data_IF_896370587388
#
_entry.id   IF_896370587388
#
_cell.length_a   1.000
_cell.length_b   1.000
_cell.length_c   1.000
_cell.angle_alpha   90.00
_cell.angle_beta   90.00
_cell.angle_gamma   90.00
#
_symmetry.space_group_name_H-M   'P 1'
#
loop_
_entity.id
_entity.type
_entity.pdbx_description
1 polymer ?
#
# COMPACT_ATOMS: atom_id res chain seq x y z
N UNK A 1 7.69 -14.01 -20.72
CA UNK A 1 8.01 -13.62 -19.79
C UNK A 1 6.81 -13.08 -18.94
N UNK A 2 6.34 -13.56 -17.31
CA UNK A 2 4.86 -13.08 -16.96
C UNK A 2 5.09 -11.42 -16.36
N UNK A 3 3.41 -10.74 -17.16
CA UNK A 3 3.39 -9.51 -16.81
C UNK A 3 3.82 -8.99 -15.45
N UNK A 4 3.99 -7.72 -14.96
CA UNK A 4 4.00 -7.65 -13.96
C UNK A 4 2.77 -7.74 -13.04
N UNK A 5 1.34 -7.79 -13.47
CA UNK A 5 0.32 -7.96 -12.91
C UNK A 5 -0.10 -9.90 -12.45
N UNK A 6 0.45 -10.53 -13.58
CA UNK A 6 0.18 -11.81 -13.55
C UNK A 6 1.46 -12.65 -12.57
N UNK A 7 2.95 -11.60 -12.43
CA UNK A 7 3.73 -11.92 -11.08
C UNK A 7 2.89 -11.79 -9.87
N UNK A 8 2.22 -10.55 -9.96
CA UNK A 8 2.01 -10.39 -8.09
C UNK A 8 0.51 -11.35 -7.94
N UNK A 9 -0.26 -11.86 -8.96
CA UNK A 9 -1.45 -12.49 -8.79
C UNK A 9 -1.28 -13.98 -8.05
N UNK A 10 -2.30 -13.80 -6.80
CA UNK A 10 -2.42 -14.85 -5.97
C UNK A 10 -0.93 -14.41 -4.73
N UNK A 11 -0.13 -13.61 -4.68
CA UNK A 11 0.71 -13.70 -3.86
C UNK A 11 0.66 -12.56 -2.79
N UNK A 12 1.50 -12.91 -1.81
CA UNK A 12 0.92 -12.52 -0.40
C UNK A 12 2.68 -11.16 -0.60
N UNK A 13 2.65 -9.87 -0.35
CA UNK A 13 3.72 -9.49 -0.65
C UNK A 13 4.02 -8.70 1.20
N UNK A 14 5.64 -8.86 1.18
CA UNK A 14 5.86 -7.82 2.74
C UNK A 14 6.53 -6.36 2.07
N UNK A 15 5.93 -5.75 2.45
CA UNK A 15 6.68 -3.92 1.83
C UNK A 15 7.30 -3.17 3.39
N UNK A 16 9.00 -3.18 3.20
CA UNK A 16 9.48 -2.66 4.34
C UNK A 16 9.06 -1.01 4.20
N UNK A 17 9.46 -0.02 4.52
CA UNK A 17 9.62 1.36 4.43
C UNK A 17 8.15 1.96 3.89
N UNK A 18 7.52 1.54 3.83
CA UNK A 18 5.99 1.61 3.23
C UNK A 18 5.49 3.19 3.02
N UNK A 19 5.76 3.50 4.45
CA UNK A 19 5.72 4.96 5.63
C UNK A 19 6.28 6.27 4.50
N UNK A 20 7.47 6.10 3.66
CA UNK A 20 8.53 6.73 2.92
C UNK A 20 8.22 6.73 1.80
N UNK A 21 8.12 8.05 1.37
CA UNK A 21 7.94 8.42 -0.13
C UNK A 21 7.75 7.54 -1.36
N UNK A 22 8.60 6.66 -1.21
CA UNK A 22 8.04 5.54 -2.93
C UNK A 22 7.25 4.39 -1.95
N UNK A 23 7.82 4.23 -0.53
CA UNK A 23 6.99 2.85 -0.35
C UNK A 23 5.18 3.47 -0.10
N UNK A 24 4.65 4.50 -0.05
CA UNK A 24 3.67 4.88 -0.56
C UNK A 24 3.16 5.16 -1.57
N UNK A 25 3.52 5.04 -2.86
CA UNK A 25 3.78 5.24 -4.28
C UNK A 25 3.78 3.37 -4.86
N UNK A 26 4.40 2.87 -4.43
CA UNK A 26 4.89 1.08 -4.51
C UNK A 26 3.47 0.52 -4.09
N UNK A 27 3.17 0.86 -2.67
CA UNK A 27 1.73 0.71 -1.94
C UNK A 27 0.45 0.86 -3.07
N UNK A 28 0.33 1.77 -3.79
CA UNK A 28 -0.62 2.86 -4.55
C UNK A 28 -0.62 2.08 -5.99
N UNK A 29 0.79 1.88 -6.70
CA UNK A 29 1.07 1.03 -7.53
C UNK A 29 0.05 -0.45 -7.75
N UNK A 30 0.86 -1.10 -6.46
CA UNK A 30 0.22 -2.58 -6.66
C UNK A 30 -1.47 -2.73 -6.42
N UNK A 31 -1.89 -2.13 -5.44
CA UNK A 31 -3.04 -1.92 -4.95
C UNK A 31 -3.95 -1.34 -6.59
N UNK A 32 -3.96 -0.86 -6.83
CA UNK A 32 -4.18 -0.24 -8.50
C UNK A 32 -3.85 -1.35 -9.30
N UNK A 33 -2.93 -1.42 -9.89
CA UNK A 33 -1.80 -2.73 -11.17
C UNK A 33 -2.13 -3.62 -10.89
N UNK A 34 -2.22 -4.15 -9.45
CA UNK A 34 -2.03 -5.56 -9.41
C UNK A 34 -3.25 -6.32 -8.51
N UNK A 35 -4.64 -6.38 -9.63
CA UNK A 35 -5.77 -6.36 -8.75
C UNK A 35 -5.87 -7.66 -7.84
N UNK A 36 -5.14 -8.71 -8.27
CA UNK A 36 -5.23 -9.78 -7.81
C UNK A 36 -3.86 -10.36 -6.75
N UNK A 37 -3.25 -9.42 -6.58
CA UNK A 37 -2.44 -9.54 -5.56
C UNK A 37 -3.19 -9.80 -3.87
N UNK A 38 -2.66 -11.08 -3.32
CA UNK A 38 -3.58 -11.81 -2.37
C UNK A 38 -3.44 -10.59 -1.07
N UNK A 39 -2.08 -10.13 -0.48
CA UNK A 39 -2.14 -9.66 0.57
C UNK A 39 -1.25 -8.33 0.93
N UNK A 40 -1.08 -7.18 0.94
CA UNK A 40 -0.11 -6.66 0.84
C UNK A 40 -0.04 -6.23 2.85
N UNK A 41 1.72 -6.89 3.25
CA UNK A 41 1.65 -6.97 4.58
C UNK A 41 2.73 -5.67 4.69
N UNK A 42 2.60 -4.75 5.79
CA UNK A 42 3.56 -3.41 5.58
C UNK A 42 3.95 -3.48 7.57
N UNK A 43 5.00 -3.55 7.44
CA UNK A 43 6.07 -3.17 8.68
C UNK A 43 6.36 -1.66 8.91
N UNK A 44 5.46 -1.30 10.05
CA UNK A 44 5.87 0.00 10.68
C UNK A 44 6.67 0.13 11.82
N UNK A 45 7.82 0.75 12.07
CA UNK A 45 8.57 1.61 12.99
C UNK A 45 8.16 2.54 13.82
N UNK A 46 8.12 3.03 15.19
CA UNK A 46 8.42 4.24 15.29
C UNK A 46 9.53 4.85 14.73
N UNK A 47 9.15 6.39 14.80
CA UNK A 47 9.73 7.20 14.54
C UNK A 47 10.06 8.51 15.51
N UNK A 48 11.30 9.04 15.98
CA UNK A 48 11.18 10.12 17.00
C UNK A 48 10.25 11.44 16.41
N UNK A 49 9.55 11.58 17.32
CA UNK A 49 8.41 12.57 17.32
C UNK A 49 7.09 12.55 16.69
N UNK A 50 6.93 10.98 16.06
CA UNK A 50 5.60 10.32 15.45
C UNK A 50 5.49 8.86 15.95
N UNK A 51 3.83 8.85 16.50
CA UNK A 51 3.87 7.24 16.86
C UNK A 51 3.34 6.58 15.09
N UNK A 52 3.08 5.10 15.83
CA UNK A 52 3.24 3.99 14.74
C UNK A 52 1.86 4.35 13.96
N UNK A 53 0.63 4.60 14.88
CA UNK A 53 -0.48 5.09 14.31
C UNK A 53 -0.61 6.33 13.32
N UNK A 54 0.05 7.09 13.57
CA UNK A 54 0.17 8.49 13.00
C UNK A 54 0.55 8.64 11.66
N UNK A 55 1.91 7.54 11.70
CA UNK A 55 2.90 7.54 10.61
C UNK A 55 1.55 6.49 9.34
N UNK A 56 0.91 5.12 10.12
CA UNK A 56 -0.06 4.68 9.14
C UNK A 56 -1.24 5.59 8.35
N UNK A 57 -1.80 7.17 9.75
CA UNK A 57 -2.87 7.78 9.17
C UNK A 57 -2.34 8.63 7.94
N UNK A 58 -0.95 8.92 8.11
CA UNK A 58 -0.40 10.49 7.27
C UNK A 58 -0.06 9.01 5.60
N UNK A 59 -0.26 7.76 6.08
CA UNK A 59 -0.16 7.15 4.92
C UNK A 59 -1.29 6.80 4.15
N UNK A 60 -1.92 6.87 4.95
CA UNK A 60 -3.81 6.40 4.82
C UNK A 60 -4.30 7.67 4.22
N UNK A 61 -4.33 9.03 4.31
CA UNK A 61 -4.77 10.02 4.26
C UNK A 61 -3.99 10.41 2.40
N UNK A 62 -3.10 10.03 1.95
CA UNK A 62 -2.50 9.83 0.88
C UNK A 62 -3.63 9.42 -0.29
N UNK A 63 -3.83 7.65 0.57
CA UNK A 63 -4.56 6.69 -0.51
C UNK A 63 -6.29 7.99 -0.51
N UNK A 64 -6.70 8.40 0.27
CA UNK A 64 -8.41 9.32 0.05
C UNK A 64 -8.56 10.58 -0.94
N UNK A 65 -7.13 10.86 -0.94
CA UNK A 65 -7.10 12.35 -1.87
C UNK A 65 -6.43 10.74 -3.76
N UNK A 66 -6.28 10.32 -3.18
CA UNK A 66 -6.62 9.65 -5.20
C UNK A 66 -8.44 8.64 -4.46
N UNK A 67 -9.15 9.20 -4.75
CA UNK A 67 -10.45 8.69 -5.19
C UNK A 67 -11.14 7.27 -4.98
N UNK A 68 -9.67 6.61 -6.16
CA UNK A 68 -9.95 5.68 -6.47
C UNK A 68 -10.13 3.98 -5.06
N UNK A 69 -9.69 4.32 -3.32
CA UNK A 69 -9.44 3.40 -2.66
C UNK A 69 -11.52 3.38 -2.06
N UNK A 70 -11.72 4.68 -1.92
CA UNK A 70 -13.36 4.88 -1.25
C UNK A 70 -14.03 4.15 -2.26
N UNK A 71 -14.18 4.13 -3.58
CA UNK A 71 -14.81 3.34 -4.35
C UNK A 71 -15.02 1.46 -3.94
N UNK A 72 -13.82 1.43 -3.91
CA UNK A 72 -13.75 -0.22 -3.55
C UNK A 72 -14.16 -0.63 -1.95
N UNK A 73 -13.98 0.13 -1.44
CA UNK A 73 -14.45 -0.34 0.40
C UNK A 73 -16.00 -0.01 0.76
N UNK A 74 -16.61 0.95 -0.61
CA UNK A 74 -18.23 1.22 -0.16
C UNK A 74 -18.91 0.20 -1.26
N UNK A 75 -18.89 -0.68 -2.17
CA UNK A 75 -19.47 -1.76 -2.65
C UNK A 75 -19.02 -3.22 -2.14
#
# INVERSE_FOLDING_TARGET
MASIPEYYAGKSVLITGATGFMGKVLVEKLLRSCPDVKALYILVRPKAGQSMKQRVSDMMKLFEAYSIIFYFLSN
#
